data_IF_645661246101
#
_entry.id   IF_645661246101
#
_cell.length_a   1.000
_cell.length_b   1.000
_cell.length_c   1.000
_cell.angle_alpha   90.00
_cell.angle_beta   90.00
_cell.angle_gamma   90.00
#
_symmetry.space_group_name_H-M   'P 1'
#
loop_
_entity.id
_entity.type
_entity.pdbx_description
1 polymer ?
#
# COMPACT_ATOMS: atom_id res chain seq x y z
N UNK A 1 -6.81 13.21 13.25
CA UNK A 1 -6.63 11.72 13.11
C UNK A 1 -7.75 11.01 12.42
N UNK A 2 -9.20 10.82 13.36
CA UNK A 2 -10.30 10.07 12.75
C UNK A 2 -10.21 9.78 11.33
N UNK A 3 -10.37 10.97 10.92
CA UNK A 3 -11.05 11.57 9.35
C UNK A 3 -9.95 10.54 8.30
N UNK A 4 -8.73 11.02 8.42
CA UNK A 4 -7.68 10.03 7.95
C UNK A 4 -7.50 8.54 8.25
N UNK A 5 -7.63 8.06 9.42
CA UNK A 5 -8.13 6.96 10.00
C UNK A 5 -8.81 6.16 8.95
N UNK A 6 -10.08 6.40 8.87
CA UNK A 6 -11.38 6.27 8.17
C UNK A 6 -10.98 5.68 6.91
N UNK A 7 -10.60 7.11 6.36
CA UNK A 7 -10.17 6.63 4.56
C UNK A 7 -8.96 5.75 4.42
N UNK A 8 -8.10 5.64 5.15
CA UNK A 8 -7.24 4.37 5.14
C UNK A 8 -7.62 3.33 5.44
N UNK A 9 -8.64 2.83 6.04
CA UNK A 9 -9.04 1.54 6.62
C UNK A 9 -10.05 1.29 5.34
N UNK A 10 -11.23 2.40 5.06
CA UNK A 10 -11.51 2.04 4.22
C UNK A 10 -11.29 1.69 2.90
N UNK A 11 -10.33 2.21 2.29
CA UNK A 11 -9.50 1.83 1.23
C UNK A 11 -8.71 0.58 1.05
N UNK A 12 -7.87 0.09 2.16
CA UNK A 12 -6.60 -0.88 2.64
C UNK A 12 -7.61 -1.74 3.16
N UNK A 13 -8.65 -2.16 3.11
CA UNK A 13 -9.23 -2.47 3.94
C UNK A 13 -8.80 -3.28 5.60
N UNK A 14 -7.72 -2.83 6.04
CA UNK A 14 -7.13 -2.79 7.07
C UNK A 14 -8.07 -2.06 8.68
N UNK A 15 -7.96 -2.68 9.55
CA UNK A 15 -8.88 -1.93 10.47
C UNK A 15 -8.04 -0.43 10.75
N UNK A 16 -9.51 -0.18 11.98
CA UNK A 16 -8.32 1.11 12.64
C UNK A 16 -7.45 1.12 13.47
N UNK A 17 -7.36 0.33 14.08
CA UNK A 17 -6.28 -0.56 15.06
C UNK A 17 -4.94 -0.35 14.76
N UNK A 18 -4.74 -0.87 13.20
CA UNK A 18 -3.84 -1.32 12.46
C UNK A 18 -3.17 -0.26 11.73
N UNK A 19 -4.06 0.64 11.56
CA UNK A 19 -3.88 1.51 10.60
C UNK A 19 -2.90 2.93 11.97
N UNK A 20 -3.56 2.76 12.92
CA UNK A 20 -2.65 3.50 14.17
C UNK A 20 -1.78 3.50 14.50
N UNK A 21 -1.75 2.06 14.83
CA UNK A 21 -0.37 1.19 15.19
C UNK A 21 0.77 1.57 14.04
N UNK A 22 0.37 1.28 13.12
CA UNK A 22 1.48 1.51 11.71
C UNK A 22 1.66 2.71 11.27
N UNK A 23 0.63 3.84 11.67
CA UNK A 23 0.75 5.25 11.58
C UNK A 23 1.40 6.39 13.13
N UNK A 24 1.56 5.37 13.93
CA UNK A 24 2.44 6.40 15.19
C UNK A 24 3.88 6.59 14.99
N UNK A 25 4.17 5.82 13.73
CA UNK A 25 5.81 6.01 13.18
C UNK A 25 5.89 6.13 11.85
N UNK A 26 7.12 6.47 11.18
CA UNK A 26 7.53 6.08 9.93
C UNK A 26 7.24 4.71 10.04
N UNK A 27 6.27 4.24 9.20
CA UNK A 27 6.54 2.27 8.41
C UNK A 27 7.14 2.66 7.15
N UNK A 28 7.76 2.53 6.64
CA UNK A 28 8.41 2.21 5.11
C UNK A 28 8.16 0.88 4.76
N UNK A 29 7.52 0.59 3.63
CA UNK A 29 7.06 -0.65 2.86
C UNK A 29 7.86 -0.56 1.81
N UNK A 30 8.18 -2.07 0.74
CA UNK A 30 8.35 -2.20 -0.25
C UNK A 30 7.36 -2.25 -1.27
N UNK A 31 7.57 -2.39 -2.10
CA UNK A 31 6.59 -2.55 -3.37
C UNK A 31 5.48 -3.77 -3.38
N UNK A 32 6.11 -4.52 -2.71
CA UNK A 32 4.99 -5.79 -2.79
C UNK A 32 4.51 -6.28 -1.68
N UNK A 33 5.02 -5.44 -0.21
CA UNK A 33 4.53 -4.80 0.94
C UNK A 33 3.20 -3.93 0.65
N UNK A 34 3.46 -2.81 0.13
CA UNK A 34 2.11 -2.20 0.03
C UNK A 34 1.17 -2.75 -0.79
N UNK A 35 1.45 -3.64 -1.95
CA UNK A 35 0.07 -4.62 -2.63
C UNK A 35 -0.66 -5.03 -1.60
N UNK A 36 0.18 -5.86 -0.62
CA UNK A 36 -0.32 -7.11 0.52
C UNK A 36 -1.02 -5.97 1.36
N UNK A 37 -0.47 -5.14 1.83
CA UNK A 37 -1.12 -4.06 2.87
C UNK A 37 -2.57 -3.32 1.88
N UNK A 38 -2.95 -3.48 0.87
CA UNK A 38 -3.91 -3.04 0.27
C UNK A 38 -3.82 -1.62 0.03
N UNK A 39 -2.44 -1.19 -0.03
CA UNK A 39 -1.95 0.34 -0.79
C UNK A 39 -2.44 1.38 -1.88
N UNK A 40 -1.76 -0.09 -2.93
CA UNK A 40 -1.85 -0.28 -3.93
C UNK A 40 -2.28 -1.43 -4.72
N UNK A 41 -2.98 -1.47 -6.18
CA UNK A 41 -3.41 -2.87 -6.63
C UNK A 41 -2.30 -3.85 -7.28
N UNK A 42 -1.02 -2.96 -7.87
CA UNK A 42 -0.20 -4.16 -8.47
C UNK A 42 1.30 -3.46 -8.74
N UNK A 43 1.90 -3.85 -8.30
CA UNK A 43 3.13 -2.98 -9.00
C UNK A 43 3.73 -3.82 -10.37
N UNK A 44 4.37 -2.63 -10.87
CA UNK A 44 4.14 -2.66 -12.27
C UNK A 44 5.86 -3.50 -12.85
N UNK A 45 5.97 -4.15 -13.30
CA UNK A 45 7.36 -4.00 -13.85
C UNK A 45 7.77 -3.07 -15.57
N UNK A 46 9.27 -2.70 -15.50
CA UNK A 46 9.44 -2.53 -16.60
C UNK A 46 8.67 -3.08 -17.71
N UNK A 47 8.47 -1.83 -18.87
CA UNK A 47 8.21 -3.21 -20.22
C UNK A 47 9.39 -3.80 -20.69
N UNK A 48 9.41 -5.47 -20.70
CA UNK A 48 10.04 -6.35 -21.72
C UNK A 48 10.54 -5.91 -23.16
N UNK A 49 11.85 -5.24 -23.18
CA UNK A 49 12.82 -4.81 -23.93
C UNK A 49 12.17 -5.59 -25.36
N UNK A 50 11.29 -5.59 -25.99
CA UNK A 50 11.08 -5.87 -27.21
C UNK A 50 12.21 -6.32 -27.58
N UNK A 51 12.37 -7.96 -28.03
CA UNK A 51 13.26 -9.12 -28.79
C UNK A 51 12.96 -8.17 -30.28
N UNK A 52 13.81 -7.23 -30.65
CA UNK A 52 14.23 -6.71 -32.11
C UNK A 52 14.67 -8.43 -32.94
N UNK A 53 13.41 -8.58 -33.64
CA UNK A 53 13.77 -9.58 -34.40
C UNK A 53 14.18 -8.98 -35.98
#
# INVERSE_FOLDING_TARGET
KARLMGILSDSTGQTQEVIERDTDRNFYMDAQQAVDYGLVDQVLAPPKPEEKK
#
